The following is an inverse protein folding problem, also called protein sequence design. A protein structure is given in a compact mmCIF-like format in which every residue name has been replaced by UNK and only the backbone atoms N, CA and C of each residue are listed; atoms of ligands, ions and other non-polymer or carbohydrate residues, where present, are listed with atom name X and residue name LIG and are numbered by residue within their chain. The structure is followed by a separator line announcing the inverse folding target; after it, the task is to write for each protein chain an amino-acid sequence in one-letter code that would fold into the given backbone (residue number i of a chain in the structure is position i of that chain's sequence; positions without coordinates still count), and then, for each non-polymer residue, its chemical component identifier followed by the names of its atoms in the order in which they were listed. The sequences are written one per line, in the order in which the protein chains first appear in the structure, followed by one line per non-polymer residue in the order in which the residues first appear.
data_IF_632431797352
#
_entry.id   IF_632431797352
#
_cell.length_a   1.000
_cell.length_b   1.000
_cell.length_c   1.000
_cell.angle_alpha   90.00
_cell.angle_beta   90.00
_cell.angle_gamma   90.00
#
_symmetry.space_group_name_H-M   'P 1'
#
loop_
_entity.id
_entity.type
_entity.pdbx_description
1 polymer ?
#
# COMPACT_ATOMS: atom_id res chain seq x y z
N UNK A 1 18.66 17.80 32.94
CA UNK A 1 19.71 17.23 32.52
C UNK A 1 20.74 18.12 31.47
N UNK A 2 21.20 19.16 31.99
CA UNK A 2 21.95 20.06 31.08
C UNK A 2 23.21 19.49 30.26
N UNK A 3 22.57 19.02 29.15
CA UNK A 3 23.17 18.04 27.90
C UNK A 3 23.97 18.93 27.31
N UNK A 4 24.42 20.00 27.48
CA UNK A 4 25.39 20.78 26.72
C UNK A 4 27.20 20.47 28.25
N UNK A 5 26.81 20.39 29.29
CA UNK A 5 27.64 19.58 29.76
C UNK A 5 28.33 18.25 29.77
N UNK A 6 27.26 17.05 29.51
CA UNK A 6 27.50 15.73 29.03
C UNK A 6 27.98 16.12 28.09
N UNK A 7 27.77 16.50 27.38
CA UNK A 7 28.60 16.68 25.56
C UNK A 7 29.85 17.04 26.01
N UNK A 8 30.17 18.05 26.74
CA UNK A 8 31.75 18.61 26.77
C UNK A 8 32.37 17.56 27.94
N UNK A 9 31.82 16.99 28.64
CA UNK A 9 32.91 15.86 29.10
C UNK A 9 32.83 14.69 28.07
N UNK A 10 32.19 14.51 27.22
CA UNK A 10 32.23 13.17 26.36
C UNK A 10 33.36 13.45 24.92
N UNK A 11 33.26 14.98 25.01
CA UNK A 11 34.25 15.50 23.82
C UNK A 11 35.46 15.53 24.34
N UNK A 12 35.53 16.37 25.47
CA UNK A 12 36.99 16.11 26.22
C UNK A 12 38.00 14.62 26.58
N UNK A 13 36.64 13.44 26.62
CA UNK A 13 37.00 12.22 26.96
C UNK A 13 36.93 11.37 25.29
N UNK A 14 36.65 12.12 24.56
CA UNK A 14 36.98 11.84 23.07
C UNK A 14 38.23 12.13 22.22
N UNK A 15 38.32 13.33 22.63
CA UNK A 15 39.50 14.26 22.13
C UNK A 15 41.02 13.65 23.07
N UNK A 16 41.20 13.19 23.96
CA UNK A 16 41.74 12.93 25.23
C UNK A 16 42.25 11.74 24.76
N UNK A 17 40.92 10.78 24.09
CA UNK A 17 41.32 9.32 23.54
C UNK A 17 42.13 9.25 22.33
N UNK A 18 43.69 9.05 22.43
CA UNK A 18 44.00 8.78 21.27
C UNK A 18 44.03 6.92 21.02
N UNK A 19 42.97 6.55 20.14
CA UNK A 19 42.32 5.15 20.77
C UNK A 19 43.37 4.25 20.01
N UNK A 20 44.71 4.71 19.43
CA UNK A 20 45.30 3.80 18.85
C UNK A 20 47.07 4.35 19.28
N UNK A 21 47.51 4.41 20.41
CA UNK A 21 48.95 3.95 20.62
C UNK A 21 48.66 2.91 20.41
N UNK A 22 49.73 2.33 19.21
CA UNK A 22 49.98 1.00 19.02
C UNK A 22 51.34 1.10 19.75
N UNK A 23 51.42 0.42 21.03
CA UNK A 23 52.06 0.26 22.32
C UNK A 23 53.81 -0.16 21.37
N UNK A 24 54.38 0.62 21.11
CA UNK A 24 55.70 0.59 20.56
C UNK A 24 56.43 0.02 21.35
N UNK A 25 56.21 -1.30 21.41
CA UNK A 25 57.22 -2.47 22.47
C UNK A 25 58.42 -2.41 21.31
N UNK A 26 58.92 -0.81 22.31
CA UNK A 26 60.49 -1.48 22.11
C UNK A 26 61.32 -2.47 20.57
N UNK A 27 61.44 -1.86 19.66
CA UNK A 27 62.33 -2.03 18.43
C UNK A 27 63.63 -2.31 19.22
N UNK A 28 64.17 -3.37 19.67
CA UNK A 28 65.63 -3.24 20.17
C UNK A 28 66.01 -2.50 18.75
N UNK A 29 67.55 -1.65 19.18
CA UNK A 29 67.99 -1.40 17.99
C UNK A 29 69.76 -2.60 18.18
N UNK A 30 69.15 -3.54 17.35
CA UNK A 30 70.53 -3.83 16.92
C UNK A 30 70.55 -4.96 15.68
N UNK A 31 71.31 -4.95 14.55
CA UNK A 31 71.72 -4.68 13.44
C UNK A 31 71.05 -4.41 11.78
N UNK A 32 71.80 -3.68 11.29
CA UNK A 32 72.05 -3.97 9.80
C UNK A 32 71.06 -3.55 8.76
N UNK A 33 71.41 -2.43 7.72
CA UNK A 33 71.76 -1.61 6.66
C UNK A 33 70.38 -2.30 5.01
N UNK A 34 70.05 -1.23 4.90
CA UNK A 34 69.76 -0.76 3.06
C UNK A 34 68.47 -0.62 2.84
N UNK A 35 68.79 0.52 2.15
CA UNK A 35 67.57 1.13 1.16
C UNK A 35 66.15 1.23 1.04
N UNK A 36 65.94 2.77 0.77
CA UNK A 36 65.20 2.94 -0.33
C UNK A 36 63.30 2.99 0.39
N UNK A 37 63.08 4.41 0.62
CA UNK A 37 61.41 4.22 1.59
C UNK A 37 61.01 5.24 2.40
N UNK A 38 62.24 6.09 3.13
CA UNK A 38 61.62 7.05 3.87
C UNK A 38 60.61 7.75 3.72
N UNK A 39 59.38 7.29 4.49
CA UNK A 39 58.02 7.50 4.46
C UNK A 39 58.35 8.05 6.09
N UNK A 40 58.44 8.93 6.05
CA UNK A 40 58.98 9.76 7.85
C UNK A 40 57.61 9.44 8.75
N UNK A 41 57.92 8.26 9.90
CA UNK A 41 57.18 7.72 10.75
C UNK A 41 56.25 8.55 11.37
N UNK A 42 56.68 9.61 11.25
CA UNK A 42 55.66 10.89 11.95
C UNK A 42 54.00 11.24 10.32
N UNK A 43 54.65 11.05 9.54
CA UNK A 43 53.57 11.38 8.22
C UNK A 43 52.67 9.82 8.32
N UNK A 44 53.54 8.50 8.53
CA UNK A 44 51.99 7.64 8.71
C UNK A 44 51.05 7.70 10.24
N UNK A 45 51.59 7.68 11.02
CA UNK A 45 51.15 8.45 12.33
C UNK A 45 49.66 8.94 12.14
N UNK A 46 50.03 10.67 11.44
CA UNK A 46 49.15 11.45 10.94
C UNK A 46 47.82 10.64 10.12
N UNK A 47 48.56 10.31 9.31
CA UNK A 47 47.23 9.23 8.03
C UNK A 47 46.77 8.13 8.70
N UNK A 48 46.90 7.21 9.57
CA UNK A 48 46.55 6.52 10.71
C UNK A 48 45.57 7.12 11.67
N UNK A 49 45.69 8.75 12.01
CA UNK A 49 44.69 9.15 13.31
C UNK A 49 43.54 9.95 12.17
N UNK A 50 43.83 10.40 11.27
CA UNK A 50 42.76 10.97 10.32
C UNK A 50 41.92 9.86 9.43
N UNK A 51 42.18 8.84 9.23
CA UNK A 51 41.50 7.66 8.84
C UNK A 51 40.93 7.26 9.74
N UNK A 52 41.73 7.09 11.08
CA UNK A 52 40.35 6.99 12.09
C UNK A 52 39.07 7.78 12.39
N UNK A 53 39.58 9.03 12.37
CA UNK A 53 38.72 10.07 12.90
C UNK A 53 37.67 10.03 11.58
N UNK A 54 37.62 9.71 10.36
CA UNK A 54 36.82 9.62 9.70
C UNK A 54 35.85 8.76 9.51
N UNK A 55 36.33 7.46 9.76
CA UNK A 55 35.68 6.43 10.03
C UNK A 55 34.51 6.26 11.07
N UNK A 56 35.48 6.72 12.24
CA UNK A 56 34.78 7.31 13.17
C UNK A 56 33.16 8.24 13.31
N UNK A 57 33.43 9.31 12.22
CA UNK A 57 32.68 10.17 11.67
C UNK A 57 31.37 9.53 11.05
N UNK A 58 32.19 8.16 10.19
CA UNK A 58 31.45 7.98 8.94
C UNK A 58 30.33 7.08 10.37
N UNK A 59 30.56 6.31 11.16
CA UNK A 59 30.01 5.33 11.77
C UNK A 59 28.80 6.63 12.34
N UNK A 60 29.40 7.75 12.68
CA UNK A 60 28.27 8.22 14.11
C UNK A 60 27.22 8.60 12.89
N UNK A 61 27.64 9.25 11.77
CA UNK A 61 26.39 9.63 10.64
C UNK A 61 25.23 8.53 10.36
N UNK A 62 26.10 7.62 10.12
CA UNK A 62 25.45 6.01 9.51
C UNK A 62 24.32 5.75 10.67
N UNK A 63 25.17 5.82 11.67
CA UNK A 63 24.22 5.38 13.26
C UNK A 63 23.25 6.35 13.63
N UNK A 64 23.14 7.26 13.26
CA UNK A 64 22.20 8.76 13.50
C UNK A 64 21.31 8.81 12.28
N UNK A 65 22.02 8.04 10.87
CA UNK A 65 20.75 8.18 10.12
C UNK A 65 19.51 6.74 10.60
N UNK A 66 20.36 5.87 10.70
CA UNK A 66 19.64 4.46 11.01
C UNK A 66 18.40 4.83 12.42
N UNK A 67 18.84 5.68 13.37
CA UNK A 67 18.03 6.11 14.41
C UNK A 67 17.19 6.94 14.42
N UNK A 68 17.37 8.13 13.46
CA UNK A 68 16.50 8.61 12.72
C UNK A 68 15.10 8.27 11.88
N UNK A 69 15.88 7.56 11.05
CA UNK A 69 14.23 6.45 10.33
C UNK A 69 13.70 5.63 10.96
N UNK A 70 14.19 4.96 12.45
CA UNK A 70 13.39 3.64 12.62
C UNK A 70 13.02 4.99 13.92
N UNK A 71 13.00 6.19 14.50
CA UNK A 71 12.12 6.60 15.36
C UNK A 71 11.07 7.20 14.13
N UNK A 72 11.81 8.06 13.19
CA UNK A 72 10.42 8.56 12.35
C UNK A 72 9.73 7.72 11.53
N UNK A 73 8.56 7.35 12.75
CA UNK A 73 7.21 6.61 12.20
C UNK A 73 6.17 7.50 11.54
N UNK A 74 5.94 6.94 10.03
CA UNK A 74 4.81 7.71 9.10
C UNK A 74 3.76 7.44 9.77
N UNK A 75 2.91 8.64 10.44
CA UNK A 75 1.76 8.95 10.52
C UNK A 75 0.73 8.20 9.57
N UNK A 76 0.41 7.54 9.34
CA UNK A 76 -0.76 7.68 8.10
C UNK A 76 -2.01 7.44 8.86
N UNK A 77 -2.64 8.97 8.75
CA UNK A 77 -4.23 9.48 8.59
C UNK A 77 -5.55 8.72 7.65
N UNK A 78 -5.51 8.19 8.20
CA UNK A 78 -7.05 7.16 7.69
C UNK A 78 -8.41 8.18 7.15
N UNK A 79 -8.90 8.62 6.43
CA UNK A 79 -9.70 9.99 6.35
C UNK A 79 -11.05 8.59 5.83
N UNK A 80 -12.23 8.64 6.09
CA UNK A 80 -13.50 8.01 5.78
C UNK A 80 -14.62 8.80 5.31
N UNK A 81 -14.88 8.31 4.02
CA UNK A 81 -15.78 9.29 3.41
C UNK A 81 -17.43 8.47 3.60
N UNK A 82 -18.27 9.01 3.56
CA UNK A 82 -19.67 8.39 4.00
C UNK A 82 -20.30 9.04 2.82
N UNK A 83 -21.01 8.29 2.35
CA UNK A 83 -22.12 8.56 1.17
C UNK A 83 -21.34 9.23 -0.25
N UNK A 84 -20.68 8.44 -0.42
CA UNK A 84 -19.49 8.65 -1.68
C UNK A 84 -20.48 8.73 -3.22
N UNK A 85 -20.95 9.72 -4.31
CA UNK A 85 -21.30 10.09 -5.20
C UNK A 85 -20.30 9.48 -6.28
N UNK A 86 -20.54 9.43 -7.81
CA UNK A 86 -19.91 8.53 -8.69
C UNK A 86 -18.95 9.49 -9.04
N UNK A 87 -19.15 10.83 -8.88
CA UNK A 87 -18.05 11.57 -9.25
C UNK A 87 -17.06 12.28 -8.46
N UNK A 88 -17.46 12.05 -7.35
CA UNK A 88 -16.54 12.36 -6.07
C UNK A 88 -15.90 10.52 -5.89
N UNK A 89 -16.19 9.20 -6.05
CA UNK A 89 -15.20 8.29 -6.18
C UNK A 89 -14.10 8.25 -7.36
N UNK A 90 -14.80 8.74 -8.84
CA UNK A 90 -14.35 9.25 -9.89
C UNK A 90 -12.64 9.74 -9.60
N UNK A 91 -12.63 11.20 -9.09
CA UNK A 91 -11.59 11.89 -8.35
C UNK A 91 -10.84 11.29 -7.57
N UNK A 92 -11.59 10.42 -6.25
CA UNK A 92 -10.49 9.76 -5.33
C UNK A 92 -9.33 8.88 -6.18
N UNK A 93 -10.32 7.94 -7.00
CA UNK A 93 -9.87 7.34 -7.59
C UNK A 93 -8.70 7.35 -8.09
N UNK A 94 -8.65 8.92 -9.11
CA UNK A 94 -7.87 9.17 -9.95
C UNK A 94 -6.45 9.67 -9.04
N UNK A 95 -6.91 10.37 -8.06
CA UNK A 95 -5.54 11.01 -7.10
C UNK A 95 -5.26 9.92 -6.02
N UNK A 96 -6.16 8.53 -5.56
CA UNK A 96 -5.27 7.74 -4.46
C UNK A 96 -6.02 6.64 -5.13
N UNK A 97 -5.49 6.28 -6.18
CA UNK A 97 -5.92 4.87 -6.53
C UNK A 97 -5.15 3.60 -5.56
N UNK A 98 -3.76 3.66 -5.08
CA UNK A 98 -3.34 2.71 -4.64
C UNK A 98 -3.46 2.77 -3.22
N UNK A 99 -4.22 3.66 -2.20
CA UNK A 99 -4.62 4.18 -0.97
C UNK A 99 -5.57 3.71 -0.78
N UNK A 100 -6.67 3.70 -1.56
CA UNK A 100 -7.92 3.64 -1.20
C UNK A 100 -8.44 2.61 -1.37
N UNK A 101 -9.31 2.37 0.29
CA UNK A 101 -9.83 1.08 -0.01
C UNK A 101 -11.62 1.51 0.36
N UNK A 102 -12.16 0.23 -0.22
CA UNK A 102 -13.54 0.32 -0.20
C UNK A 102 -14.41 -0.81 0.19
N UNK A 103 -14.68 -0.99 1.73
CA UNK A 103 -15.28 -2.31 2.84
C UNK A 103 -17.03 -1.42 2.01
N UNK A 104 -17.02 -2.75 1.79
CA UNK A 104 -18.37 -3.31 1.51
C UNK A 104 -18.98 -3.57 3.31
N UNK A 105 -20.40 -1.94 3.05
CA UNK A 105 -21.18 -2.50 4.11
C UNK A 105 -21.62 -3.70 3.92
N UNK A 106 -22.66 -4.67 3.26
CA UNK A 106 -23.17 -5.60 2.87
C UNK A 106 -22.85 -6.39 2.47
N UNK A 107 -22.46 -7.93 2.36
CA UNK A 107 -21.92 -8.65 1.71
C UNK A 107 -22.89 -9.38 0.55
N UNK A 108 -24.40 -9.10 0.75
CA UNK A 108 -25.37 -9.73 -0.66
C UNK A 108 -26.16 -8.14 -0.62
N UNK A 109 -26.38 -7.69 -2.13
CA UNK A 109 -27.56 -6.57 -2.24
C UNK A 109 -28.46 -7.56 -3.13
N UNK A 110 -30.26 -7.34 -2.11
CA UNK A 110 -31.23 -7.94 -3.06
C UNK A 110 -31.29 -6.65 -4.60
N UNK A 111 -31.59 -8.39 -5.37
CA UNK A 111 -31.89 -7.76 -6.66
C UNK A 111 -32.65 -6.49 -6.53
N UNK A 112 -33.94 -6.56 -6.16
CA UNK A 112 -34.40 -5.50 -5.72
C UNK A 112 -33.97 -4.62 -6.05
N UNK A 113 -33.14 -4.01 -5.45
CA UNK A 113 -32.13 -2.59 -4.91
C UNK A 113 -31.23 -2.47 -6.34
N UNK A 114 -30.90 -2.94 -6.57
CA UNK A 114 -30.19 -2.75 -7.96
C UNK A 114 -30.99 -2.44 -9.46
N UNK A 115 -32.10 -3.19 -9.40
CA UNK A 115 -32.87 -3.28 -10.70
C UNK A 115 -34.43 -2.95 -10.18
N UNK A 116 -34.84 -1.72 -10.79
CA UNK A 116 -36.18 -1.57 -10.54
C UNK A 116 -36.30 -1.41 -12.20
N UNK A 117 -37.59 -2.90 -12.32
CA UNK A 117 -38.12 -3.00 -13.04
C UNK A 117 -39.58 -2.51 -13.44
N UNK A 118 -40.06 -1.90 -14.04
CA UNK A 118 -41.70 -1.72 -14.25
C UNK A 118 -42.23 -2.60 -15.55
N UNK A 119 -42.81 -3.54 -15.56
CA UNK A 119 -42.91 -4.48 -16.60
C UNK A 119 -44.49 -3.90 -17.38
N UNK A 120 -44.39 -3.27 -18.38
CA UNK A 120 -45.26 -3.10 -18.79
C UNK A 120 -46.23 -3.79 -19.87
N UNK A 121 -47.16 -4.98 -19.64
CA UNK A 121 -47.08 -5.68 -20.75
C UNK A 121 -48.03 -4.89 -22.12
N UNK A 122 -47.88 -5.48 -23.29
CA UNK A 122 -48.27 -4.80 -24.26
C UNK A 122 -49.92 -5.38 -23.87
N UNK A 123 -50.57 -4.24 -25.03
CA UNK A 123 -52.29 -4.20 -24.59
C UNK A 123 -52.88 -5.52 -25.08
N UNK A 124 -52.38 -6.23 -25.84
CA UNK A 124 -52.09 -7.51 -26.70
C UNK A 124 -52.25 -8.55 -25.70
N UNK A 125 -51.32 -8.74 -24.68
CA UNK A 125 -50.51 -9.09 -23.29
C UNK A 125 -51.71 -8.94 -22.05
N UNK A 126 -52.84 -8.26 -22.46
CA UNK A 126 -53.60 -7.59 -21.56
C UNK A 126 -55.06 -7.67 -21.81
N UNK A 127 -55.29 -8.51 -23.21
CA UNK A 127 -56.48 -9.18 -23.94
C UNK A 127 -57.07 -9.73 -23.08
N UNK A 128 -58.74 -9.99 -23.52
CA UNK A 128 -59.71 -11.35 -23.69
C UNK A 128 -59.03 -12.71 -23.56
N UNK A 129 -58.29 -12.29 -25.26
CA UNK A 129 -57.65 -13.65 -26.09
C UNK A 129 -56.87 -14.57 -25.24
N UNK A 130 -56.18 -13.39 -24.27
CA UNK A 130 -55.25 -14.55 -23.50
C UNK A 130 -55.67 -15.03 -22.12
N UNK A 131 -57.10 -14.12 -21.79
CA UNK A 131 -57.78 -15.07 -20.47
C UNK A 131 -58.26 -16.80 -20.39
N UNK A 132 -57.98 -16.73 -19.49
CA UNK A 132 -58.46 -18.70 -18.97
C UNK A 132 -59.81 -19.15 -19.81
N UNK A 133 -60.67 -17.74 -19.19
CA UNK A 133 -62.27 -17.71 -20.00
C UNK A 133 -62.60 -18.32 -21.40
N UNK A 134 -61.53 -17.33 -22.00
CA UNK A 134 -61.57 -17.30 -23.69
C UNK A 134 -60.65 -18.78 -24.14
N UNK A 135 -59.78 -19.30 -23.32
CA UNK A 135 -59.09 -20.35 -23.93
C UNK A 135 -59.58 -21.17 -24.19
N UNK A 136 -60.44 -21.42 -22.70
CA UNK A 136 -61.63 -23.15 -22.01
C UNK A 136 -62.73 -22.43 -23.24
N UNK A 137 -63.04 -21.34 -23.63
CA UNK A 137 -64.27 -21.40 -24.46
C UNK A 137 -64.35 -21.69 -25.54
N UNK A 138 -62.85 -21.90 -26.47
CA UNK A 138 -62.46 -22.10 -27.96
C UNK A 138 -62.35 -24.38 -27.36
N UNK A 139 -62.79 -24.62 -26.52
CA UNK A 139 -62.92 -25.82 -26.25
C UNK A 139 -63.78 -26.52 -26.02
N UNK A 140 -65.11 -25.71 -26.07
CA UNK A 140 -66.67 -26.26 -26.18
C UNK A 140 -66.55 -27.05 -27.79
N UNK A 141 -67.63 -28.29 -27.60
CA UNK A 141 -67.84 -29.05 -28.78
C UNK A 141 -68.61 -27.96 -29.76
N UNK A 142 -69.36 -26.61 -29.42
CA UNK A 142 -69.80 -25.97 -30.74
C UNK A 142 -69.36 -24.94 -30.71
N UNK A 143 -68.16 -24.62 -30.18
CA UNK A 143 -67.18 -22.80 -30.48
C UNK A 143 -67.11 -23.02 -31.54
N UNK A 144 -66.41 -24.09 -32.30
CA UNK A 144 -66.38 -23.67 -33.72
C UNK A 144 -67.68 -25.04 -34.88
N UNK A 145 -67.12 -24.76 -36.22
CA UNK A 145 -67.72 -25.70 -37.14
C UNK A 145 -66.37 -26.89 -37.40
N UNK A 146 -64.99 -26.96 -36.69
CA UNK A 146 -64.21 -27.90 -36.11
C UNK A 146 -64.51 -28.53 -35.16
N UNK A 147 -64.00 -29.59 -34.61
CA UNK A 147 -63.54 -30.98 -33.86
C UNK A 147 -62.46 -29.74 -33.11
N UNK A 148 -62.68 -30.39 -31.22
CA UNK A 148 -61.59 -29.67 -30.51
C UNK A 148 -60.37 -30.07 -31.02
N UNK A 149 -60.04 -31.06 -31.61
CA UNK A 149 -58.56 -31.68 -31.97
C UNK A 149 -57.95 -30.57 -33.17
N UNK A 150 -58.91 -29.99 -33.73
CA UNK A 150 -58.58 -29.31 -34.85
C UNK A 150 -57.37 -28.04 -34.97
N UNK A 151 -56.51 -27.87 -35.31
CA UNK A 151 -55.79 -25.95 -34.99
C UNK A 151 -56.25 -25.09 -35.05
N UNK A 152 -57.62 -25.39 -36.13
CA UNK A 152 -58.06 -24.10 -36.83
C UNK A 152 -59.24 -23.69 -35.81
N UNK A 153 -59.41 -24.33 -34.81
CA UNK A 153 -60.50 -24.14 -33.61
C UNK A 153 -59.77 -23.46 -32.50
N UNK A 154 -58.24 -23.49 -32.38
CA UNK A 154 -57.33 -22.46 -31.64
C UNK A 154 -56.95 -21.40 -31.91
N UNK A 155 -56.97 -20.97 -33.00
CA UNK A 155 -56.33 -20.12 -33.74
C UNK A 155 -57.17 -19.01 -34.66
N UNK A 156 -58.37 -19.11 -34.17
CA UNK A 156 -59.60 -18.45 -34.71
C UNK A 156 -59.98 -17.22 -33.58
#
# INVERSE_FOLDING_TARGET
MNYKAAFHWLYEQIYNYNIFILEETEYNDDEEEEEEGETDPASVLKQQKYTTWLYTLLLIVSCYILLYTAFMKPEDRKITVFDVTPVVFEQLYRDHAETLSCPCSTITVPFKNFVFNIITHHPVCESIFISKEWIEALHLENASRYGTDDFRTTAS
#
